data_IF_461522117116
#
_entry.id   IF_461522117116
#
_cell.length_a   1.000
_cell.length_b   1.000
_cell.length_c   1.000
_cell.angle_alpha   90.00
_cell.angle_beta   90.00
_cell.angle_gamma   90.00
#
_symmetry.space_group_name_H-M   'P 1'
#
loop_
_entity.id
_entity.type
_entity.pdbx_description
1 polymer ?
#
# COMPACT_ATOMS: atom_id res chain seq x y z
N UNK A 1 -39.89 -19.57 -28.54
CA UNK A 1 -39.49 -18.81 -27.48
C UNK A 1 -38.65 -19.65 -26.88
N UNK A 2 -37.69 -19.75 -26.76
CA UNK A 2 -36.72 -20.37 -25.66
C UNK A 2 -36.53 -19.13 -24.62
N UNK A 3 -37.17 -19.51 -23.84
CA UNK A 3 -36.80 -18.75 -22.26
C UNK A 3 -35.12 -18.51 -22.25
N UNK A 4 -34.12 -18.09 -22.31
CA UNK A 4 -32.92 -18.18 -22.00
C UNK A 4 -32.63 -18.03 -20.60
N UNK A 5 -32.58 -18.65 -19.89
CA UNK A 5 -32.58 -18.95 -18.10
C UNK A 5 -30.94 -17.66 -18.00
N UNK A 6 -31.17 -17.38 -17.32
CA UNK A 6 -29.89 -16.61 -17.05
C UNK A 6 -28.78 -16.95 -16.45
N UNK A 7 -27.90 -17.46 -17.23
CA UNK A 7 -26.72 -18.39 -17.11
C UNK A 7 -26.03 -17.58 -16.23
N UNK A 8 -25.69 -18.06 -14.70
CA UNK A 8 -25.63 -18.04 -13.27
C UNK A 8 -23.66 -17.05 -13.87
N UNK A 9 -23.46 -15.88 -13.48
CA UNK A 9 -22.32 -15.06 -13.52
C UNK A 9 -21.23 -15.95 -13.34
N UNK A 10 -20.23 -16.09 -13.47
CA UNK A 10 -18.52 -16.22 -12.75
C UNK A 10 -18.83 -15.55 -11.32
N UNK A 11 -19.23 -14.58 -11.14
CA UNK A 11 -19.12 -13.70 -9.99
C UNK A 11 -20.00 -14.50 -9.02
N UNK A 12 -21.46 -14.65 -9.34
CA UNK A 12 -22.18 -15.30 -8.89
C UNK A 12 -21.93 -16.61 -7.90
N UNK A 13 -21.47 -17.23 -8.60
CA UNK A 13 -20.89 -18.48 -8.71
C UNK A 13 -19.40 -18.47 -7.43
N UNK A 14 -18.80 -17.17 -7.68
CA UNK A 14 -17.90 -17.32 -6.32
C UNK A 14 -17.76 -16.77 -5.15
N UNK A 15 -19.40 -15.69 -5.39
CA UNK A 15 -19.90 -15.12 -4.01
C UNK A 15 -20.70 -16.40 -3.50
N UNK A 16 -21.60 -16.88 -4.27
CA UNK A 16 -22.10 -18.69 -4.06
C UNK A 16 -20.96 -18.94 -2.53
N UNK A 17 -19.71 -19.46 -2.87
CA UNK A 17 -18.99 -20.08 -1.50
C UNK A 17 -18.30 -19.48 -0.43
N UNK A 18 -19.04 -18.00 -0.40
CA UNK A 18 -18.65 -17.10 0.97
C UNK A 18 -20.69 -16.83 1.25
N UNK A 19 -20.06 -16.49 2.91
CA UNK A 19 -21.29 -15.74 3.26
C UNK A 19 -21.28 -14.43 3.48
N UNK A 20 -21.99 -14.48 2.46
CA UNK A 20 -22.25 -12.75 2.13
C UNK A 20 -23.38 -11.61 2.59
N UNK A 21 -24.22 -12.20 3.59
CA UNK A 21 -24.82 -11.74 5.12
C UNK A 21 -24.29 -11.65 5.80
N UNK A 22 -23.49 -10.33 6.46
CA UNK A 22 -22.52 -10.14 7.66
C UNK A 22 -23.06 -8.64 8.43
N UNK A 23 -23.10 -9.20 10.01
CA UNK A 23 -23.24 -8.42 10.21
C UNK A 23 -22.81 -7.73 11.33
N UNK A 24 -22.85 -6.33 10.82
CA UNK A 24 -21.71 -5.52 11.41
C UNK A 24 -21.21 -5.36 12.87
N UNK A 25 -22.56 -5.78 13.77
CA UNK A 25 -21.87 -5.94 15.18
C UNK A 25 -20.93 -7.51 15.50
N UNK A 26 -21.59 -8.16 14.31
CA UNK A 26 -20.51 -9.69 14.55
C UNK A 26 -19.24 -9.65 14.14
N UNK A 27 -18.99 -8.88 13.04
CA UNK A 27 -17.49 -7.99 12.94
C UNK A 27 -17.03 -7.29 13.66
N UNK A 28 -17.61 -6.47 14.09
CA UNK A 28 -16.60 -5.58 15.13
C UNK A 28 -16.77 -6.53 16.40
N UNK A 29 -17.43 -7.54 17.02
CA UNK A 29 -16.86 -8.14 18.28
C UNK A 29 -15.98 -8.56 17.77
N UNK A 30 -15.74 -10.11 16.53
CA UNK A 30 -14.87 -10.71 16.11
C UNK A 30 -13.86 -9.68 15.83
N UNK A 31 -13.52 -8.41 15.70
CA UNK A 31 -12.67 -7.74 15.60
C UNK A 31 -11.87 -7.23 16.90
N UNK A 32 -12.68 -7.18 17.99
CA UNK A 32 -12.37 -6.53 19.26
C UNK A 32 -12.13 -8.05 19.87
N UNK A 33 -12.25 -9.01 19.49
CA UNK A 33 -11.58 -10.29 20.25
C UNK A 33 -10.07 -10.69 20.15
N UNK A 34 -9.87 -10.43 18.53
CA UNK A 34 -8.44 -10.21 17.48
C UNK A 34 -7.63 -9.20 18.36
N UNK A 35 -7.82 -7.73 18.33
CA UNK A 35 -7.56 -7.34 18.96
C UNK A 35 -7.33 -7.75 20.18
N UNK A 36 -7.98 -7.78 21.45
CA UNK A 36 -7.50 -8.44 22.95
C UNK A 36 -6.78 -9.50 22.76
N UNK A 37 -6.96 -10.20 22.03
CA UNK A 37 -5.94 -11.57 22.55
C UNK A 37 -4.29 -11.16 21.50
N UNK A 38 -4.75 -10.87 20.69
CA UNK A 38 -2.94 -10.21 19.79
C UNK A 38 -2.16 -9.16 20.21
N UNK A 39 -2.89 -8.01 20.34
CA UNK A 39 -2.49 -6.60 21.13
C UNK A 39 -1.34 -6.99 21.91
N UNK A 40 -1.74 -7.43 23.03
CA UNK A 40 -0.39 -7.54 24.23
C UNK A 40 0.60 -8.20 23.77
N UNK A 41 0.76 -9.41 23.00
CA UNK A 41 1.73 -9.98 22.55
C UNK A 41 2.97 -9.59 22.14
N UNK A 42 1.64 -8.34 21.01
CA UNK A 42 2.53 -7.47 19.48
C UNK A 42 2.73 -6.51 19.45
N UNK A 43 2.70 -5.99 21.20
CA UNK A 43 2.75 -4.20 21.22
C UNK A 43 4.32 -4.28 22.01
N UNK A 44 5.56 -4.44 21.41
CA UNK A 44 6.61 -4.65 21.95
C UNK A 44 7.43 -3.88 21.51
N UNK A 45 8.48 -3.72 21.79
CA UNK A 45 9.66 -2.55 21.08
C UNK A 45 10.31 -3.16 19.74
N UNK A 46 10.54 -4.83 20.26
CA UNK A 46 10.69 -5.30 18.82
C UNK A 46 9.93 -5.59 17.52
N UNK A 47 8.46 -5.86 17.72
CA UNK A 47 7.36 -5.72 16.87
C UNK A 47 7.29 -4.79 16.24
N UNK A 48 7.55 -3.36 16.86
CA UNK A 48 7.54 -1.91 16.08
C UNK A 48 8.48 -1.76 15.69
N UNK A 49 9.65 -2.15 15.95
CA UNK A 49 10.66 -1.69 14.99
C UNK A 49 10.69 -2.79 13.74
N UNK A 50 10.34 -3.63 13.70
CA UNK A 50 9.73 -5.04 12.48
C UNK A 50 9.03 -4.41 11.65
N UNK A 51 7.75 -3.96 12.42
CA UNK A 51 6.50 -2.61 11.84
C UNK A 51 7.04 -1.61 10.68
N UNK A 52 7.96 -1.10 11.51
CA UNK A 52 8.73 0.15 11.23
C UNK A 52 9.82 -0.07 10.20
N UNK A 53 10.32 -1.03 9.71
CA UNK A 53 11.17 -1.95 8.37
C UNK A 53 10.26 -2.63 7.44
N UNK A 54 8.54 -2.84 7.70
CA UNK A 54 8.01 -2.73 6.86
C UNK A 54 6.84 -1.49 6.49
N UNK A 55 6.90 -0.22 6.66
CA UNK A 55 6.54 0.90 6.34
C UNK A 55 6.94 1.01 4.67
N UNK A 56 5.82 0.78 3.93
CA UNK A 56 5.60 1.70 2.64
C UNK A 56 5.71 2.89 2.48
N UNK A 57 6.83 4.01 2.96
CA UNK A 57 6.05 5.32 3.01
C UNK A 57 6.21 5.89 1.77
N UNK A 58 4.70 6.60 1.58
CA UNK A 58 3.99 6.98 0.85
C UNK A 58 3.71 7.92 0.75
N UNK A 59 3.78 8.82 -0.56
CA UNK A 59 3.13 10.15 -1.00
C UNK A 59 2.29 9.74 -2.52
N UNK A 60 1.29 10.25 -2.59
CA UNK A 60 0.66 10.77 -3.39
C UNK A 60 -0.75 11.89 -3.55
N UNK A 61 -0.02 13.00 -3.10
CA UNK A 61 -0.75 14.02 -3.36
C UNK A 61 -1.05 14.22 -4.38
N UNK A 62 -2.37 15.27 -4.67
CA UNK A 62 -2.06 15.63 -6.21
C UNK A 62 -1.44 16.98 -6.38
N UNK A 63 -0.52 17.82 -5.33
CA UNK A 63 0.26 19.06 -5.16
C UNK A 63 1.69 18.43 -4.78
N UNK A 64 2.04 17.09 -4.65
CA UNK A 64 3.28 16.78 -5.03
C UNK A 64 3.94 17.40 -6.13
N UNK A 65 5.15 17.88 -6.02
CA UNK A 65 6.51 18.22 -6.80
C UNK A 65 7.61 17.68 -6.44
N UNK A 66 8.88 17.88 -7.00
CA UNK A 66 9.78 17.33 -7.65
C UNK A 66 10.55 18.24 -5.99
N UNK A 67 10.58 19.30 -5.68
CA UNK A 67 10.98 19.17 -4.52
C UNK A 67 9.92 19.31 -3.30
N UNK A 68 8.72 19.00 -3.04
CA UNK A 68 8.18 18.49 -1.96
C UNK A 68 8.37 16.59 -1.82
N UNK A 69 8.93 16.09 -2.76
CA UNK A 69 9.73 14.82 -3.37
C UNK A 69 10.81 14.27 -2.86
N UNK A 70 11.85 15.69 -3.29
CA UNK A 70 12.74 15.44 -2.74
C UNK A 70 13.28 15.75 -1.03
N UNK A 71 12.66 16.65 -0.88
CA UNK A 71 12.32 16.83 0.89
C UNK A 71 12.01 15.90 1.71
N UNK A 72 11.07 14.97 1.26
CA UNK A 72 10.32 13.92 1.51
C UNK A 72 11.45 12.94 1.69
N UNK A 73 12.39 12.38 0.26
CA UNK A 73 13.21 11.47 0.19
C UNK A 73 14.36 12.12 1.46
N UNK A 74 14.76 13.22 1.75
CA UNK A 74 15.50 13.38 2.41
C UNK A 74 15.49 13.41 3.75
N UNK A 75 14.04 13.22 3.99
CA UNK A 75 13.97 12.73 5.47
C UNK A 75 14.09 11.55 5.91
N UNK A 76 14.28 10.53 4.85
CA UNK A 76 14.47 9.18 4.79
C UNK A 76 16.03 8.97 5.37
N UNK A 77 16.74 9.72 4.63
CA UNK A 77 18.14 9.77 4.54
C UNK A 77 18.50 9.86 5.68
N UNK A 78 17.76 11.26 6.41
CA UNK A 78 18.62 12.21 7.46
C UNK A 78 17.66 10.96 8.53
N UNK A 79 17.08 10.25 8.70
CA UNK A 79 16.33 9.01 9.66
C UNK A 79 17.68 7.80 9.94
N UNK A 80 18.40 7.86 8.90
CA UNK A 80 19.38 6.76 8.85
C UNK A 80 20.80 7.56 9.76
N UNK A 81 20.67 8.49 9.16
CA UNK A 81 21.93 9.51 10.23
C UNK A 81 21.66 9.42 11.59
N UNK A 82 20.34 9.75 12.21
CA UNK A 82 19.96 9.88 13.31
C UNK A 82 19.73 8.47 14.20
N UNK A 83 19.87 7.34 13.31
CA UNK A 83 18.85 6.06 14.09
C UNK A 83 19.90 5.20 13.42
N UNK A 84 21.29 5.17 13.26
CA UNK A 84 22.10 3.89 12.82
C UNK A 84 21.75 2.37 13.13
N UNK A 85 21.10 2.39 14.56
CA UNK A 85 21.27 0.67 15.22
C UNK A 85 19.27 0.54 14.86
N UNK A 86 18.80 1.37 14.30
CA UNK A 86 17.59 1.20 13.74
C UNK A 86 17.35 1.14 11.69
N UNK A 87 16.72 -0.55 11.58
CA UNK A 87 16.49 -0.39 10.02
C UNK A 87 15.43 0.65 9.66
N UNK A 88 15.92 1.19 8.79
CA UNK A 88 14.38 2.51 8.05
C UNK A 88 13.52 1.54 7.34
N UNK A 89 12.72 2.90 6.71
CA UNK A 89 11.83 1.99 5.51
C UNK A 89 11.87 0.80 4.92
N UNK A 90 10.82 0.25 4.50
CA UNK A 90 10.88 -0.64 3.43
C UNK A 90 11.05 -0.04 1.93
N UNK A 91 10.66 0.76 1.36
CA UNK A 91 10.18 1.92 0.67
C UNK A 91 9.91 3.51 0.44
N UNK A 92 9.89 4.00 -0.53
CA UNK A 92 9.65 4.96 -0.77
C UNK A 92 8.43 5.02 -1.87
N UNK A 93 7.17 5.40 -1.69
CA UNK A 93 5.95 5.06 -2.79
C UNK A 93 5.85 6.37 -3.13
N UNK A 94 5.84 6.56 -4.82
CA UNK A 94 5.60 7.78 -5.20
C UNK A 94 4.54 7.60 -6.41
N UNK A 95 4.27 8.25 -7.22
CA UNK A 95 3.64 8.55 -8.59
C UNK A 95 5.19 8.04 -9.62
N UNK A 96 4.92 7.32 -10.55
CA UNK A 96 5.82 7.36 -11.47
C UNK A 96 6.74 8.31 -12.38
N UNK A 97 6.24 9.64 -12.47
CA UNK A 97 6.75 10.59 -12.73
C UNK A 97 7.72 11.22 -11.77
N UNK A 98 7.61 11.27 -10.47
CA UNK A 98 8.54 11.46 -9.19
C UNK A 98 10.25 9.91 -8.94
N UNK A 99 10.11 8.71 -9.75
CA UNK A 99 10.40 7.70 -9.10
C UNK A 99 12.06 8.18 -9.34
N UNK A 100 12.59 8.79 -10.50
CA UNK A 100 13.59 9.34 -10.66
C UNK A 100 14.31 10.42 -9.72
N UNK A 101 13.43 11.48 -9.10
CA UNK A 101 13.85 12.47 -7.77
C UNK A 101 14.20 11.41 -6.58
N UNK A 102 13.02 10.78 -6.70
CA UNK A 102 13.77 9.82 -5.51
C UNK A 102 14.58 8.92 -5.44
N UNK A 103 15.15 8.54 -6.75
CA UNK A 103 16.26 7.72 -7.22
C UNK A 103 17.79 8.78 -6.86
N UNK A 104 17.49 9.89 -7.58
CA UNK A 104 18.61 10.43 -6.98
C UNK A 104 18.47 11.45 -6.17
N UNK A 105 17.81 11.22 -4.83
CA UNK A 105 17.78 12.13 -4.06
C UNK A 105 18.26 10.79 -2.80
N UNK A 106 17.54 9.74 -2.50
CA UNK A 106 17.83 8.36 -1.67
C UNK A 106 19.39 8.25 -1.79
N UNK A 107 20.22 8.07 -0.61
CA UNK A 107 21.49 8.11 -0.24
C UNK A 107 21.34 6.40 0.71
N UNK A 108 19.91 6.28 0.86
CA UNK A 108 20.14 4.89 1.78
C UNK A 108 19.98 3.46 0.63
N UNK A 109 20.64 2.55 0.89
CA UNK A 109 20.99 1.19 0.24
C UNK A 109 19.89 0.57 0.39
N UNK A 110 19.49 0.36 1.47
CA UNK A 110 18.57 -0.78 2.06
C UNK A 110 16.95 -0.56 1.71
N UNK A 111 16.80 1.03 1.41
CA UNK A 111 15.08 1.47 1.22
C UNK A 111 15.10 1.68 -0.18
N UNK A 112 13.77 0.89 -0.61
CA UNK A 112 13.40 0.11 -2.26
C UNK A 112 12.76 1.60 -2.63
N UNK A 113 12.63 1.69 -4.22
CA UNK A 113 11.87 2.97 -4.73
C UNK A 113 10.42 1.91 -5.24
N UNK A 114 9.65 1.99 -5.16
CA UNK A 114 7.96 1.98 -5.04
C UNK A 114 7.44 2.93 -5.84
N UNK A 115 6.86 2.43 -7.11
CA UNK A 115 5.73 3.32 -7.78
C UNK A 115 4.29 2.75 -7.97
N UNK A 116 3.14 3.73 -7.88
CA UNK A 116 2.39 3.01 -7.90
C UNK A 116 1.64 2.61 -9.21
N UNK A 117 0.52 1.98 -9.88
CA UNK A 117 0.47 1.92 -10.91
C UNK A 117 -1.13 1.90 -11.29
N UNK A 118 -1.61 1.72 -12.82
CA UNK A 118 -2.90 1.72 -12.90
C UNK A 118 -3.67 2.69 -12.83
N UNK A 119 -3.33 4.13 -12.89
CA UNK A 119 -4.29 5.06 -11.86
C UNK A 119 -4.81 5.06 -11.01
N UNK A 120 -3.63 4.15 -9.95
CA UNK A 120 -3.73 4.47 -8.32
C UNK A 120 -3.66 6.14 -7.89
N UNK A 121 -4.34 6.42 -7.01
CA UNK A 121 -4.99 5.67 -6.10
C UNK A 121 -6.67 5.42 -6.65
N UNK A 122 -7.32 6.29 -7.65
CA UNK A 122 -8.37 6.95 -7.94
C UNK A 122 -8.95 5.72 -9.16
N UNK A 123 -7.99 5.39 -10.18
CA UNK A 123 -8.04 4.31 -11.09
C UNK A 123 -8.91 4.89 -12.43
N UNK A 124 -9.19 5.79 -12.17
CA UNK A 124 -9.90 6.96 -13.40
C UNK A 124 -8.96 7.25 -14.45
N UNK A 125 -8.85 5.97 -15.04
CA UNK A 125 -8.04 6.43 -16.57
C UNK A 125 -8.22 5.48 -17.70
N UNK A 126 -8.21 6.30 -18.56
CA UNK A 126 -7.94 5.01 -20.00
C UNK A 126 -7.49 3.86 -19.96
N UNK A 127 -8.08 2.24 -20.09
CA UNK A 127 -7.40 1.34 -20.59
C UNK A 127 -5.87 1.17 -20.53
N UNK A 128 -5.81 2.04 -21.76
CA UNK A 128 -4.35 2.06 -23.10
C UNK A 128 -3.55 2.40 -21.73
N UNK A 129 -3.65 3.67 -20.68
CA UNK A 129 -2.80 4.04 -19.99
C UNK A 129 -2.30 3.23 -18.91
N UNK A 130 -3.32 2.38 -18.49
CA UNK A 130 -2.37 1.13 -17.35
C UNK A 130 -2.44 0.76 -17.80
N UNK A 131 -2.31 0.24 -19.12
CA UNK A 131 -1.33 -0.86 -20.11
C UNK A 131 0.01 -0.47 -20.33
N UNK A 132 0.07 0.56 -20.36
CA UNK A 132 1.47 1.59 -20.60
C UNK A 132 2.25 1.19 -19.29
N UNK A 133 1.56 1.62 -18.32
CA UNK A 133 2.53 1.16 -16.93
C UNK A 133 3.14 -0.44 -16.96
N UNK A 134 2.87 -1.68 -17.54
CA UNK A 134 3.41 -2.39 -17.52
C UNK A 134 4.95 -2.58 -17.69
N UNK A 135 4.96 -2.14 -18.53
CA UNK A 135 6.77 -2.04 -19.61
C UNK A 135 7.59 -1.06 -18.47
N UNK A 136 7.50 -0.15 -17.64
CA UNK A 136 7.81 0.73 -17.03
C UNK A 136 8.99 -0.02 -16.11
#
# INVERSE_FOLDING_TARGET
MEKNEPTQSKYDAALAKYNTQLDDAEIAAQAARIIAEKVPANNTPEVKKFLFNCIDLTTLKSEDSDESVMKFTQKVNKFDEEFPDLKNVAAICVYPNFAEVVKDTLEVEDVKIACVSAGFPSSQTFIEVKLSLIHI
#
